data_IF_143616184992
#
_entry.id   IF_143616184992
#
_cell.length_a   1.000
_cell.length_b   1.000
_cell.length_c   1.000
_cell.angle_alpha   90.00
_cell.angle_beta   90.00
_cell.angle_gamma   90.00
#
_symmetry.space_group_name_H-M   'P 1'
#
loop_
_entity.id
_entity.type
_entity.pdbx_description
1 polymer ?
#
# COMPACT_ATOMS: atom_id res chain seq x y z
N UNK A 1 13.94 -13.23 -14.25
CA UNK A 1 12.72 -12.41 -13.32
C UNK A 1 13.32 -11.85 -12.11
N UNK A 2 13.01 -10.69 -11.73
CA UNK A 2 13.29 -10.32 -10.58
C UNK A 2 11.49 -10.68 -9.83
N UNK A 3 11.58 -11.34 -8.24
CA UNK A 3 10.50 -11.91 -8.22
C UNK A 3 9.64 -10.72 -7.40
N UNK A 4 8.53 -10.51 -7.85
CA UNK A 4 7.84 -8.92 -7.26
C UNK A 4 7.92 -8.57 -5.75
N UNK A 5 7.78 -9.75 -5.15
CA UNK A 5 8.46 -9.75 -3.67
C UNK A 5 9.63 -9.28 -3.49
N UNK A 6 10.65 -9.23 -4.35
CA UNK A 6 12.08 -8.50 -4.08
C UNK A 6 12.30 -7.16 -4.26
N UNK A 7 10.86 -6.55 -5.21
CA UNK A 7 11.32 -5.32 -5.40
C UNK A 7 10.11 -4.58 -4.94
N UNK A 8 9.41 -4.98 -3.73
CA UNK A 8 8.47 -4.35 -3.41
C UNK A 8 9.19 -4.60 -1.88
N UNK A 9 9.91 -5.02 -1.57
CA UNK A 9 11.37 -5.36 -0.13
C UNK A 9 12.09 -4.11 -0.44
N UNK A 10 12.57 -4.09 -1.80
CA UNK A 10 13.74 -3.06 -2.04
C UNK A 10 13.18 -1.22 -2.15
N UNK A 11 12.14 -1.42 -2.50
CA UNK A 11 11.17 0.02 -2.05
C UNK A 11 10.75 0.68 -0.86
N UNK A 12 10.29 -1.01 -0.19
CA UNK A 12 10.13 -0.37 1.09
C UNK A 12 11.45 0.02 1.90
N UNK A 13 12.73 -0.58 1.77
CA UNK A 13 14.18 -0.12 2.43
C UNK A 13 14.18 1.47 1.54
N UNK A 14 14.03 1.30 0.77
CA UNK A 14 14.16 2.84 -0.09
C UNK A 14 13.56 3.85 0.55
N UNK A 15 12.56 3.76 0.56
CA UNK A 15 11.12 5.21 0.65
C UNK A 15 11.34 5.58 1.95
N UNK A 16 11.23 6.98 2.11
CA UNK A 16 11.22 7.31 3.16
C UNK A 16 9.41 7.48 3.76
N UNK A 17 8.85 7.49 2.81
CA UNK A 17 7.36 7.55 3.48
C UNK A 17 6.54 6.95 2.29
N UNK A 18 5.84 5.85 2.64
CA UNK A 18 5.05 4.73 1.81
C UNK A 18 3.61 5.48 1.73
N UNK A 19 2.86 4.78 0.72
CA UNK A 19 1.46 5.56 0.16
C UNK A 19 0.69 4.12 0.01
N UNK A 20 -0.02 3.42 0.48
CA UNK A 20 -1.01 2.32 0.04
C UNK A 20 -2.48 3.23 -0.52
N UNK A 21 -2.71 2.79 -1.87
CA UNK A 21 -3.38 3.36 -3.19
C UNK A 21 -4.73 2.61 -2.70
N UNK A 22 -5.72 2.99 -2.20
CA UNK A 22 -7.00 1.84 -2.02
C UNK A 22 -7.94 2.51 -3.22
N UNK A 23 -8.85 1.21 -3.83
CA UNK A 23 -9.95 1.54 -4.66
C UNK A 23 -11.36 1.68 -3.47
N UNK A 24 -12.01 3.11 -3.53
CA UNK A 24 -12.78 3.57 -2.36
C UNK A 24 -13.92 2.38 -3.06
N UNK A 25 -14.63 1.95 -3.79
CA UNK A 25 -15.55 1.36 -4.20
C UNK A 25 -15.03 -0.25 -3.12
N UNK A 26 -14.08 -0.54 -3.60
CA UNK A 26 -13.77 -1.71 -3.01
C UNK A 26 -12.67 -1.74 -2.06
N UNK A 27 -12.37 -1.24 -0.73
CA UNK A 27 -11.75 -0.67 0.22
C UNK A 27 -10.79 -2.10 1.15
N UNK A 28 -11.27 -3.09 1.64
CA UNK A 28 -11.29 -4.20 1.98
C UNK A 28 -10.33 -4.99 0.72
N UNK A 29 -10.58 -5.44 -0.42
CA UNK A 29 -10.72 -6.03 -1.43
C UNK A 29 -9.30 -5.75 -2.21
N UNK A 30 -9.22 -4.40 -2.22
CA UNK A 30 -8.33 -3.55 -2.79
C UNK A 30 -6.23 -4.02 -1.33
N UNK A 31 -6.65 -3.54 -0.46
CA UNK A 31 -6.11 -3.64 0.67
C UNK A 31 -4.45 -4.74 0.60
N UNK A 32 -3.56 -4.89 0.84
CA UNK A 32 -2.78 -6.28 0.81
C UNK A 32 -2.10 -6.48 2.28
N UNK A 33 -2.36 -6.99 3.12
CA UNK A 33 -2.00 -7.06 4.65
C UNK A 33 -0.68 -7.39 4.37
N UNK A 34 -0.17 -8.29 3.90
CA UNK A 34 1.32 -9.28 3.47
C UNK A 34 1.93 -7.86 3.52
N UNK A 35 2.42 -7.21 2.75
CA UNK A 35 2.71 -5.68 2.51
C UNK A 35 2.54 -4.88 3.56
N UNK A 36 1.48 -4.45 4.19
CA UNK A 36 1.55 -3.62 5.28
C UNK A 36 2.17 -4.09 6.62
N UNK A 37 2.21 -5.05 6.96
CA UNK A 37 2.93 -6.08 7.99
C UNK A 37 4.67 -5.60 8.12
N UNK A 38 4.88 -6.16 6.47
CA UNK A 38 6.16 -5.57 5.83
C UNK A 38 6.94 -4.28 6.44
N UNK A 39 5.55 -3.04 5.79
CA UNK A 39 5.98 -1.56 6.32
C UNK A 39 5.83 -1.09 7.21
N UNK A 40 5.06 -1.98 8.49
CA UNK A 40 4.61 -1.42 9.85
C UNK A 40 6.44 -1.71 10.66
N UNK A 41 6.74 -3.58 10.25
CA UNK A 41 8.00 -3.40 10.75
C UNK A 41 9.04 -3.09 10.34
N UNK A 42 8.91 -2.45 9.48
CA UNK A 42 9.80 -1.27 9.08
C UNK A 42 10.30 0.40 9.81
N UNK A 43 8.67 0.78 10.51
CA UNK A 43 8.87 1.64 11.38
C UNK A 43 8.67 2.73 10.61
N UNK A 44 8.46 2.58 9.08
CA UNK A 44 8.30 4.20 8.43
C UNK A 44 6.34 4.59 8.35
N UNK A 45 6.67 6.11 8.04
CA UNK A 45 5.39 6.64 7.78
C UNK A 45 4.70 5.71 6.64
N UNK A 46 3.42 5.59 6.95
CA UNK A 46 2.26 4.78 5.94
C UNK A 46 1.31 5.61 5.87
N UNK A 47 0.86 5.70 4.94
CA UNK A 47 -0.42 6.52 4.55
C UNK A 47 -1.46 5.46 3.85
N UNK A 48 -2.65 5.47 4.13
CA UNK A 48 -3.50 4.91 3.00
C UNK A 48 -3.94 5.90 2.15
N UNK A 49 -4.16 6.06 1.06
CA UNK A 49 -4.76 6.88 -0.04
C UNK A 49 -6.49 6.09 -0.92
N UNK A 50 -7.11 6.75 -0.19
CA UNK A 50 -8.66 6.58 -0.99
C UNK A 50 -8.58 6.80 -2.48
N UNK A 51 -8.67 5.72 -3.20
CA UNK A 51 -8.85 6.79 -4.87
C UNK A 51 -10.01 6.51 -5.56
N UNK A 52 -10.84 7.07 -5.93
CA UNK A 52 -11.72 7.21 -7.02
C UNK A 52 -13.16 7.51 -6.27
N UNK A 53 -12.80 8.38 -5.38
CA UNK A 53 -14.50 8.64 -4.26
C UNK A 53 -14.93 9.41 -4.66
N UNK A 54 -15.22 9.64 -6.25
CA UNK A 54 -16.02 10.35 -7.25
C UNK A 54 -16.79 8.73 -7.69
N UNK A 55 -16.39 7.57 -7.40
CA UNK A 55 -17.58 6.54 -7.64
C UNK A 55 -18.40 6.09 -6.74
N UNK A 56 -18.62 7.06 -5.26
CA UNK A 56 -18.50 6.19 -4.34
C UNK A 56 -20.12 7.57 -3.70
N UNK A 57 -20.72 6.76 -3.41
CA UNK A 57 -22.16 7.56 -3.11
C UNK A 57 -21.76 8.57 -1.44
N UNK A 58 -21.74 9.40 -0.95
CA UNK A 58 -21.79 10.22 0.03
C UNK A 58 -22.58 10.03 1.63
#
# INVERSE_FOLDING_TARGET
MASYQMMVKDVIKKADILLEVIDARFPDETRNSEVERDVARSRKPFIIVLNKCDLVSR
#
